data_IF_610982445689
#
_entry.id   IF_610982445689
#
_cell.length_a   1.000
_cell.length_b   1.000
_cell.length_c   1.000
_cell.angle_alpha   90.00
_cell.angle_beta   90.00
_cell.angle_gamma   90.00
#
_symmetry.space_group_name_H-M   'P 1'
#
loop_
_entity.id
_entity.type
_entity.pdbx_description
1 polymer ?
#
# COMPACT_ATOMS: atom_id res chain seq x y z
N UNK A 1 39.47 19.58 37.27
CA UNK A 1 39.49 18.09 36.93
C UNK A 1 38.24 18.27 37.06
N UNK A 2 37.27 17.94 35.78
CA UNK A 2 36.25 17.39 35.21
C UNK A 2 35.79 16.16 34.92
N UNK A 3 35.47 15.27 35.85
CA UNK A 3 35.08 14.00 35.87
C UNK A 3 34.04 13.86 34.80
N UNK A 4 33.69 13.58 33.49
CA UNK A 4 33.16 12.80 32.94
C UNK A 4 32.33 11.59 33.16
N UNK A 5 31.31 11.60 33.89
CA UNK A 5 30.63 9.95 34.08
C UNK A 5 30.30 9.86 32.97
N UNK A 6 30.46 8.91 31.88
CA UNK A 6 30.00 8.30 30.82
C UNK A 6 29.28 7.35 31.61
N UNK A 7 27.57 7.46 31.56
CA UNK A 7 26.73 6.42 31.83
C UNK A 7 26.09 5.61 30.89
N UNK A 8 27.14 3.94 31.19
CA UNK A 8 27.00 3.25 29.77
C UNK A 8 25.09 2.89 30.19
N UNK A 9 24.41 3.70 29.68
CA UNK A 9 23.22 2.82 29.22
C UNK A 9 23.19 1.75 28.26
N UNK A 10 22.46 0.86 28.96
CA UNK A 10 22.34 -0.91 28.17
C UNK A 10 21.15 -0.13 27.08
N UNK A 11 22.10 -0.01 25.63
CA UNK A 11 20.58 0.22 24.37
C UNK A 11 20.28 -1.22 24.36
N UNK A 12 18.97 -1.87 24.88
CA UNK A 12 18.25 -3.03 24.58
C UNK A 12 17.79 -2.58 22.79
N UNK A 13 18.85 -3.37 22.24
CA UNK A 13 18.36 -3.05 20.79
C UNK A 13 16.86 -3.88 20.33
N UNK A 14 16.27 -4.42 21.05
CA UNK A 14 15.40 -5.47 21.29
C UNK A 14 13.89 -4.41 20.95
N UNK A 15 13.30 -4.29 19.47
CA UNK A 15 11.97 -3.84 19.79
C UNK A 15 11.05 -5.24 19.36
N UNK A 16 9.80 -4.66 20.65
CA UNK A 16 9.49 -5.62 20.77
C UNK A 16 8.25 -5.94 20.34
N UNK A 17 7.94 -4.79 19.19
CA UNK A 17 7.13 -4.99 17.58
C UNK A 17 7.62 -5.44 16.82
N UNK A 18 9.10 -6.08 16.46
CA UNK A 18 9.56 -6.80 15.47
C UNK A 18 8.76 -7.85 14.84
N UNK A 19 8.56 -7.42 13.45
CA UNK A 19 7.41 -8.30 12.88
C UNK A 19 6.18 -8.00 12.99
N UNK A 20 5.39 -7.43 13.61
CA UNK A 20 4.10 -6.61 14.04
C UNK A 20 3.51 -6.06 13.21
N UNK A 21 3.90 -5.06 12.49
CA UNK A 21 3.66 -4.20 11.44
C UNK A 21 2.72 -4.52 10.68
N UNK A 22 1.32 -4.69 10.45
CA UNK A 22 0.82 -5.33 9.81
C UNK A 22 0.54 -4.38 8.10
N UNK A 23 0.20 -5.20 6.69
CA UNK A 23 -0.07 -4.68 5.79
C UNK A 23 1.06 -4.00 5.11
N UNK A 24 2.31 -4.20 5.46
CA UNK A 24 3.53 -3.88 4.72
C UNK A 24 3.72 -3.55 3.09
N UNK A 25 2.90 -4.57 2.34
CA UNK A 25 2.91 -4.32 1.27
C UNK A 25 1.79 -3.13 0.73
N UNK A 26 1.59 -2.29 1.44
CA UNK A 26 0.66 -1.31 0.77
C UNK A 26 1.91 -0.10 1.18
N UNK A 27 2.75 -0.51 1.45
CA UNK A 27 4.23 0.93 1.42
C UNK A 27 5.02 0.54 0.34
N UNK A 28 4.55 -0.56 -0.91
CA UNK A 28 5.09 -0.58 -2.26
C UNK A 28 4.37 0.54 -2.75
N UNK A 29 5.48 1.31 -3.82
CA UNK A 29 5.00 1.88 -4.72
C UNK A 29 3.98 1.73 -5.52
N UNK A 30 2.89 2.23 -6.09
CA UNK A 30 2.26 1.77 -7.42
C UNK A 30 2.46 3.05 -8.13
N UNK A 31 2.98 2.64 -9.41
CA UNK A 31 2.82 2.87 -10.97
C UNK A 31 4.25 3.77 -11.24
N UNK A 32 4.40 3.40 -12.20
CA UNK A 32 5.94 4.28 -13.02
C UNK A 32 6.18 5.12 -12.75
N UNK A 33 5.30 6.35 -12.53
CA UNK A 33 5.09 7.58 -12.71
C UNK A 33 5.69 8.02 -11.00
N UNK A 34 5.28 7.11 -10.17
CA UNK A 34 5.34 7.96 -8.89
C UNK A 34 6.67 7.48 -8.62
N UNK A 35 6.96 5.86 -8.84
CA UNK A 35 8.18 5.69 -8.74
C UNK A 35 9.26 6.11 -9.41
N UNK A 36 9.31 6.80 -10.24
CA UNK A 36 10.67 7.75 -11.01
C UNK A 36 10.86 8.56 -10.33
N UNK A 37 9.59 9.62 -9.68
CA UNK A 37 9.79 10.56 -8.44
C UNK A 37 9.70 10.39 -7.03
N UNK A 38 10.36 9.39 -6.95
CA UNK A 38 10.71 8.34 -5.47
C UNK A 38 9.62 9.02 -4.92
N UNK A 39 8.34 8.83 -5.06
CA UNK A 39 7.04 8.47 -4.22
C UNK A 39 6.52 10.00 -4.11
N UNK A 40 7.35 11.06 -4.32
CA UNK A 40 7.03 12.34 -4.06
C UNK A 40 5.70 13.38 -5.18
N UNK A 41 4.40 12.36 -5.27
CA UNK A 41 3.23 12.45 -6.07
C UNK A 41 2.58 12.81 -5.14
N UNK A 42 2.06 12.60 -4.08
CA UNK A 42 1.10 12.92 -2.88
C UNK A 42 0.45 14.27 -3.60
N UNK A 43 1.31 15.61 -3.75
CA UNK A 43 0.65 17.04 -3.82
C UNK A 43 0.83 16.99 -5.32
N UNK A 44 1.12 15.69 -6.43
CA UNK A 44 0.84 15.85 -7.55
C UNK A 44 -0.61 15.05 -8.62
N UNK A 45 -0.53 14.14 -7.70
CA UNK A 45 -1.48 12.64 -7.98
C UNK A 45 -2.87 13.89 -8.88
N UNK A 46 -3.03 13.50 -10.08
CA UNK A 46 -4.38 13.99 -10.91
C UNK A 46 -4.20 12.98 -11.86
N UNK A 47 -4.56 11.55 -11.72
CA UNK A 47 -5.10 10.81 -12.40
C UNK A 47 -5.65 9.40 -11.46
N UNK A 48 -6.09 8.25 -12.40
CA UNK A 48 -6.56 7.13 -11.47
C UNK A 48 -5.82 6.61 -10.77
N UNK A 49 -4.28 6.75 -10.57
CA UNK A 49 -3.58 5.99 -9.73
C UNK A 49 -3.49 6.76 -8.47
N UNK A 50 -3.91 7.60 -7.87
CA UNK A 50 -4.16 9.02 -7.22
C UNK A 50 -5.00 8.19 -5.94
N UNK A 51 -5.50 7.27 -6.51
CA UNK A 51 -6.45 6.57 -5.10
C UNK A 51 -5.40 5.47 -4.17
N UNK A 52 -4.24 5.65 -4.50
CA UNK A 52 -3.07 5.10 -3.92
C UNK A 52 -2.45 5.67 -3.01
N UNK A 53 -2.26 6.97 -3.69
CA UNK A 53 -1.50 8.18 -2.89
C UNK A 53 -2.29 9.51 -2.35
N UNK A 54 -2.84 10.25 -2.90
CA UNK A 54 -4.15 11.03 -2.45
C UNK A 54 -5.16 10.75 -3.06
N UNK A 55 -6.34 10.72 -2.04
CA UNK A 55 -7.39 10.35 -2.79
C UNK A 55 -7.73 11.71 -2.99
N UNK A 56 -7.85 13.14 -2.81
CA UNK A 56 -8.54 13.76 -2.73
C UNK A 56 -7.93 14.57 -4.94
N UNK A 57 -6.80 13.72 -4.96
CA UNK A 57 -6.29 13.55 -6.32
C UNK A 57 -7.31 13.76 -7.45
N UNK A 58 -7.90 12.62 -7.70
CA UNK A 58 -8.88 11.77 -8.02
C UNK A 58 -10.13 13.18 -8.77
N UNK A 59 -10.67 14.11 -8.27
CA UNK A 59 -10.98 14.57 -8.46
C UNK A 59 -10.75 15.36 -9.98
N UNK A 60 -9.67 15.19 -10.42
CA UNK A 60 -9.13 15.67 -11.39
C UNK A 60 -9.29 14.88 -12.83
N UNK A 61 -9.37 13.77 -12.70
CA UNK A 61 -9.95 12.82 -13.46
C UNK A 61 -11.26 13.19 -14.51
N UNK A 62 -11.05 13.15 -15.54
CA UNK A 62 -12.13 13.52 -16.49
C UNK A 62 -12.81 12.04 -16.85
N UNK A 63 -14.09 12.17 -16.60
CA UNK A 63 -14.86 11.09 -16.84
C UNK A 63 -14.91 9.49 -16.43
N UNK A 64 -14.10 8.41 -17.13
CA UNK A 64 -13.74 7.45 -16.56
C UNK A 64 -12.30 7.59 -16.72
N UNK A 65 -11.55 6.85 -16.30
CA UNK A 65 -9.90 6.51 -15.98
C UNK A 65 -9.75 5.16 -15.24
N UNK A 66 -8.88 4.58 -15.70
CA UNK A 66 -8.24 3.47 -15.02
C UNK A 66 -7.09 3.23 -15.39
N UNK A 67 -6.45 2.68 -14.52
CA UNK A 67 -4.73 2.31 -13.97
C UNK A 67 -4.84 0.96 -13.85
N UNK A 68 -3.54 0.81 -14.57
CA UNK A 68 -3.11 -0.81 -14.01
C UNK A 68 -1.80 -0.61 -13.69
N UNK A 69 -1.08 -1.51 -13.02
CA UNK A 69 0.75 -1.68 -12.49
C UNK A 69 0.77 -2.93 -12.23
N UNK A 70 1.83 -3.32 -13.17
CA UNK A 70 2.70 -4.57 -12.69
C UNK A 70 3.88 -4.61 -12.03
N UNK A 71 4.74 -5.42 -11.31
CA UNK A 71 5.57 -5.19 -10.88
C UNK A 71 5.75 -7.06 -10.24
N UNK A 72 7.28 -7.45 -11.04
CA UNK A 72 7.78 -8.40 -10.92
C UNK A 72 8.25 -8.37 -9.99
N UNK A 73 9.12 -8.10 -8.32
CA UNK A 73 10.11 -7.91 -7.71
C UNK A 73 10.75 -9.02 -6.94
N UNK A 74 12.51 -8.94 -7.76
CA UNK A 74 13.28 -10.17 -7.24
C UNK A 74 12.80 -11.29 -7.98
N UNK A 75 11.78 -11.68 -8.68
CA UNK A 75 11.29 -12.90 -9.02
C UNK A 75 10.52 -13.63 -8.32
N UNK A 76 10.16 -13.10 -7.16
CA UNK A 76 9.79 -13.79 -5.85
C UNK A 76 8.28 -13.38 -5.45
N UNK A 77 8.53 -12.19 -5.89
CA UNK A 77 6.68 -11.68 -5.23
C UNK A 77 6.12 -11.21 -7.07
N UNK A 78 5.01 -11.56 -7.78
CA UNK A 78 4.24 -10.25 -7.81
C UNK A 78 3.08 -9.32 -7.97
N UNK A 79 3.85 -8.07 -7.06
CA UNK A 79 2.68 -7.30 -7.14
C UNK A 79 1.98 -6.62 -8.25
N UNK A 80 0.30 -6.14 -7.94
CA UNK A 80 -0.79 -6.24 -9.01
C UNK A 80 -1.36 -4.93 -8.45
N UNK A 81 -1.72 -3.94 -9.13
CA UNK A 81 -2.26 -2.97 -8.63
C UNK A 81 -3.00 -2.17 -9.44
N UNK A 82 -4.71 -2.13 -9.53
CA UNK A 82 -5.54 -1.66 -10.13
C UNK A 82 -6.23 -0.98 -9.73
N UNK A 83 -6.62 0.29 -10.60
CA UNK A 83 -7.92 1.36 -9.97
C UNK A 83 -8.87 1.44 -11.00
N UNK A 84 -9.99 1.92 -10.74
CA UNK A 84 -11.16 2.69 -11.90
C UNK A 84 -11.45 3.92 -11.01
N UNK A 85 -11.82 4.84 -11.81
CA UNK A 85 -12.09 6.38 -11.26
C UNK A 85 -13.10 6.65 -12.05
N UNK A 86 -14.34 7.18 -11.39
CA UNK A 86 -15.95 7.90 -12.20
C UNK A 86 -15.96 9.01 -11.48
N UNK A 87 -16.27 10.29 -12.90
CA UNK A 87 -16.03 11.37 -12.47
C UNK A 87 -17.84 11.39 -12.69
N UNK A 88 -18.42 11.89 -11.40
CA UNK A 88 -20.34 11.67 -11.67
C UNK A 88 -20.69 13.52 -11.17
N UNK A 89 -19.68 14.33 -12.16
CA UNK A 89 -20.36 15.56 -11.81
C UNK A 89 -20.07 16.49 -10.51
N UNK A 90 -21.40 17.31 -10.14
CA UNK A 90 -21.24 17.75 -9.14
C UNK A 90 -21.65 17.07 -7.95
N UNK A 91 -21.79 15.57 -8.17
CA UNK A 91 -21.94 14.53 -6.86
C UNK A 91 -20.80 14.06 -6.47
N UNK A 92 -19.76 14.50 -7.31
CA UNK A 92 -18.22 13.82 -6.87
C UNK A 92 -17.49 13.04 -8.03
N UNK A 93 -16.16 12.28 -7.04
CA UNK A 93 -15.77 11.86 -7.98
C UNK A 93 -15.22 10.25 -6.98
N UNK A 94 -16.00 9.11 -8.01
CA UNK A 94 -15.68 7.93 -6.97
C UNK A 94 -14.52 6.98 -7.63
N UNK A 95 -13.58 5.91 -6.71
CA UNK A 95 -12.91 5.24 -6.93
C UNK A 95 -12.96 4.45 -6.51
N UNK A 96 -12.33 2.52 -7.49
CA UNK A 96 -12.86 1.63 -6.61
C UNK A 96 -11.11 0.91 -6.72
N UNK A 97 -10.17 0.36 -6.02
CA UNK A 97 -8.95 0.34 -6.17
C UNK A 97 -8.95 -1.52 -5.62
N UNK A 98 -7.56 -1.86 -5.86
CA UNK A 98 -7.23 -3.12 -5.54
C UNK A 98 -5.54 -3.27 -5.72
N UNK A 99 -4.88 -4.02 -4.62
CA UNK A 99 -3.99 -3.94 -4.75
C UNK A 99 -3.57 -5.56 -4.35
N UNK A 100 -2.64 -6.75 -4.75
CA UNK A 100 -2.69 -7.91 -4.62
C UNK A 100 -1.05 -7.80 -4.96
N UNK A 101 -0.53 -8.44 -3.56
CA UNK A 101 0.80 -9.10 -3.56
C UNK A 101 0.67 -10.76 -3.57
N UNK A 102 1.25 -11.51 -4.16
CA UNK A 102 1.50 -12.64 -4.17
C UNK A 102 3.26 -13.43 -4.38
N UNK A 103 3.42 -14.53 -3.49
CA UNK A 103 4.19 -15.50 -4.12
C UNK A 103 4.05 -16.85 -4.62
N UNK A 104 5.66 -16.90 -5.48
CA UNK A 104 5.60 -18.04 -5.78
C UNK A 104 5.49 -19.28 -4.46
N UNK A 105 5.40 -20.55 -4.95
CA UNK A 105 4.57 -21.98 -3.82
C UNK A 105 6.45 -21.89 -3.49
N UNK A 106 6.35 -21.67 -1.99
CA UNK A 106 7.66 -21.70 -1.47
C UNK A 106 7.88 -23.44 -0.74
N UNK A 107 8.87 -24.06 -1.06
CA UNK A 107 9.44 -25.38 -0.56
C UNK A 107 9.37 -25.46 1.02
N UNK A 108 8.59 -26.02 1.87
CA UNK A 108 8.89 -26.04 3.35
C UNK A 108 10.47 -26.79 3.78
N UNK A 109 11.37 -26.10 4.29
CA UNK A 109 12.50 -27.08 4.61
C UNK A 109 12.82 -27.08 5.96
N UNK A 110 12.84 -28.55 6.72
CA UNK A 110 13.31 -28.35 8.30
C UNK A 110 14.83 -28.60 8.45
N UNK A 111 15.24 -28.29 9.94
CA UNK A 111 16.43 -29.03 10.48
C UNK A 111 16.81 -30.55 9.60
N UNK A 112 15.62 -31.35 9.51
CA UNK A 112 15.73 -33.12 9.44
C UNK A 112 15.96 -32.94 8.06
N UNK A 113 15.35 -32.09 7.01
CA UNK A 113 15.20 -32.11 5.67
C UNK A 113 15.38 -30.97 4.81
N UNK A 114 16.51 -30.90 5.05
CA UNK A 114 16.98 -29.34 4.45
C UNK A 114 16.97 -29.72 3.05
N UNK A 115 16.95 -29.87 2.09
CA UNK A 115 16.61 -30.46 0.69
C UNK A 115 15.31 -30.06 0.44
N UNK A 116 14.44 -30.20 1.07
CA UNK A 116 12.74 -29.77 0.78
C UNK A 116 12.14 -31.00 1.76
N UNK A 117 10.76 -30.47 2.34
CA UNK A 117 10.07 -32.00 2.39
C UNK A 117 8.70 -32.31 1.32
N UNK A 118 8.76 -31.82 0.41
CA UNK A 118 7.58 -32.09 -0.61
C UNK A 118 6.71 -31.23 -0.48
N UNK A 119 6.58 -30.39 0.97
CA UNK A 119 5.15 -29.61 0.91
C UNK A 119 5.40 -28.14 0.47
N UNK A 120 4.70 -27.73 0.39
CA UNK A 120 4.87 -26.23 -0.48
C UNK A 120 3.95 -25.03 0.41
N UNK A 121 4.48 -24.05 0.58
CA UNK A 121 3.24 -23.17 0.99
C UNK A 121 3.38 -21.91 0.35
N UNK A 122 2.21 -20.79 -0.01
CA UNK A 122 2.25 -19.98 -0.47
C UNK A 122 1.92 -18.28 0.59
N UNK A 123 1.94 -17.22 0.05
CA UNK A 123 1.88 -15.92 0.73
C UNK A 123 1.13 -15.43 -0.25
N UNK A 124 -0.22 -14.72 0.38
CA UNK A 124 -0.53 -13.34 -0.51
C UNK A 124 -1.11 -12.58 0.26
N UNK A 125 -1.58 -10.83 -0.06
CA UNK A 125 -1.91 -9.84 0.68
C UNK A 125 -2.65 -9.74 -0.56
N UNK A 126 -3.86 -8.79 -0.22
CA UNK A 126 -5.29 -8.36 -0.75
C UNK A 126 -5.58 -7.22 -0.10
N UNK A 127 -5.56 -6.00 -1.09
CA UNK A 127 -6.35 -4.54 -0.56
C UNK A 127 -7.19 -4.47 -1.09
N UNK A 128 -8.49 -4.17 -0.76
CA UNK A 128 -9.16 -3.54 -1.63
C UNK A 128 -9.97 -2.64 -1.17
N UNK A 129 -10.20 -0.94 -2.19
CA UNK A 129 -10.41 0.19 -1.47
C UNK A 129 -11.79 1.08 -2.50
N UNK A 130 -12.20 1.65 -1.82
CA UNK A 130 -13.29 2.80 -2.37
C UNK A 130 -13.16 3.91 -1.36
N UNK A 131 -12.91 4.51 -2.90
CA UNK A 131 -12.30 6.29 -2.78
C UNK A 131 -13.66 7.11 -2.99
N UNK A 132 -13.79 8.16 -2.44
CA UNK A 132 -14.58 9.49 -2.99
C UNK A 132 -13.71 10.47 -2.63
N UNK A 133 -14.07 11.37 -3.32
CA UNK A 133 -13.49 12.78 -3.23
C UNK A 133 -14.50 13.91 -4.02
N UNK A 134 -14.31 15.50 -3.70
CA UNK A 134 -15.59 16.13 -4.10
C UNK A 134 -14.52 17.31 -3.71
N UNK A 135 -14.48 19.16 -5.09
CA UNK A 135 -13.94 20.12 -4.89
C UNK A 135 -14.74 20.78 -3.52
N UNK A 136 -14.28 21.23 -2.80
CA UNK A 136 -14.89 22.28 -1.30
C UNK A 136 -15.11 23.56 -2.07
N UNK A 137 -14.03 24.18 -2.81
CA UNK A 137 -13.95 24.83 -3.10
C UNK A 137 -13.17 24.75 -4.78
N UNK A 138 -13.06 25.90 -5.50
CA UNK A 138 -12.66 25.87 -7.16
C UNK A 138 -11.25 25.55 -6.98
N UNK A 139 -10.61 25.39 -5.67
CA UNK A 139 -8.62 25.53 -5.18
C UNK A 139 -8.38 24.04 -4.61
N UNK A 140 -9.60 24.25 -3.93
CA UNK A 140 -9.68 22.76 -2.66
C UNK A 140 -10.37 21.50 -2.92
N UNK A 141 -9.80 20.54 -3.09
CA UNK A 141 -10.32 19.23 -2.77
C UNK A 141 -9.84 18.41 -1.55
N UNK A 142 -11.16 17.61 -1.25
CA UNK A 142 -11.28 16.60 -0.06
C UNK A 142 -11.33 15.10 -0.42
N UNK A 143 -10.56 14.17 -0.15
CA UNK A 143 -10.74 12.66 -0.19
C UNK A 143 -10.69 11.93 0.64
N UNK A 144 -11.74 10.92 0.94
CA UNK A 144 -11.65 9.56 1.90
C UNK A 144 -11.70 8.38 1.09
N UNK A 145 -10.68 7.64 1.54
CA UNK A 145 -10.68 6.02 1.18
C UNK A 145 -10.41 4.94 2.02
N UNK A 146 -11.79 3.85 2.12
CA UNK A 146 -12.12 2.97 2.83
C UNK A 146 -11.21 2.01 2.41
N UNK A 147 -9.90 1.15 2.92
CA UNK A 147 -10.04 -0.61 2.62
C UNK A 147 -9.94 -1.19 3.50
N UNK A 148 -10.40 -2.67 2.99
CA UNK A 148 -10.81 -3.95 3.02
C UNK A 148 -9.02 -4.43 2.94
N UNK A 149 -8.31 -5.03 3.98
CA UNK A 149 -7.25 -6.11 3.81
C UNK A 149 -7.30 -6.94 4.26
N UNK A 150 -6.83 -8.06 3.62
CA UNK A 150 -6.71 -9.43 4.15
C UNK A 150 -5.06 -9.79 3.53
N UNK A 151 -4.54 -10.57 4.77
CA UNK A 151 -3.10 -11.18 4.20
C UNK A 151 -3.16 -12.51 4.88
N UNK A 152 -2.48 -13.73 3.95
CA UNK A 152 -2.44 -14.43 4.29
C UNK A 152 -0.93 -15.27 4.30
N UNK A 153 -0.41 -16.26 5.19
CA UNK A 153 0.59 -16.76 4.69
C UNK A 153 0.20 -18.29 5.49
N UNK A 154 0.72 -19.20 5.11
CA UNK A 154 0.55 -20.48 4.86
C UNK A 154 -0.85 -20.82 5.61
N UNK A 155 -1.42 -21.35 6.62
CA UNK A 155 -2.02 -21.54 6.89
C UNK A 155 -2.63 -20.35 8.09
N UNK A 156 -2.03 -19.00 8.22
CA UNK A 156 -2.94 -18.13 8.90
C UNK A 156 -3.63 -17.23 8.46
N UNK A 157 -4.36 -16.44 8.20
CA UNK A 157 -4.77 -15.28 7.70
C UNK A 157 -5.41 -13.90 8.60
N UNK A 158 -5.19 -13.14 8.47
CA UNK A 158 -5.36 -11.87 8.98
C UNK A 158 -6.13 -10.81 8.34
N UNK A 159 -7.23 -10.17 8.98
CA UNK A 159 -7.62 -9.40 7.95
C UNK A 159 -8.06 -7.29 9.22
N UNK A 160 -8.32 -6.57 8.03
CA UNK A 160 -8.18 -5.24 8.55
C UNK A 160 -9.16 -4.44 7.91
N UNK A 161 -9.09 -2.66 7.84
CA UNK A 161 -9.79 -1.84 7.67
C UNK A 161 -8.93 -0.80 7.94
N UNK A 162 -8.80 -0.37 6.64
CA UNK A 162 -8.17 0.91 6.99
C UNK A 162 -8.89 2.08 6.03
N UNK A 163 -8.41 3.13 6.69
CA UNK A 163 -8.94 4.88 6.18
C UNK A 163 -7.65 5.67 6.07
N UNK A 164 -7.77 6.33 4.86
CA UNK A 164 -6.79 7.49 4.06
C UNK A 164 -7.46 8.70 4.31
N UNK A 165 -7.89 9.66 4.22
CA UNK A 165 -8.09 10.89 4.08
C UNK A 165 -6.90 12.10 3.40
N UNK A 166 -7.36 12.53 2.27
CA UNK A 166 -6.32 13.43 1.50
C UNK A 166 -6.99 14.59 1.19
N UNK A 167 -5.94 15.59 1.47
CA UNK A 167 -6.28 17.27 0.83
C UNK A 167 -5.66 17.71 -0.41
N UNK A 168 -6.24 18.34 -0.98
CA UNK A 168 -5.09 19.04 -2.06
C UNK A 168 -6.44 20.32 -2.45
N UNK A 169 -4.33 21.18 -2.39
CA UNK A 169 -5.29 22.58 -2.75
C UNK A 169 -4.40 23.12 -4.27
N UNK A 170 -4.60 24.15 -4.87
CA UNK A 170 -4.63 24.21 -6.13
C UNK A 170 -4.05 25.92 -6.24
#
# INVERSE_FOLDING_TARGET
IFLTVLGLGSVFAQNPNLGTSGAQFLQLPVGARSESMGGAIVGLADDASAVFWNPAGIVKVNNVQAHFSYMNWFDLFDFNAASLVYNAGDMGVFGASMVLLSTDEMEITTEEEPNGTGRYFDAGDVALGISYAKYLTDRFSVGLTVKYINQRIWNATASGVAFDIGTQYR
#
